data_IF_181239077943
#
_entry.id   IF_181239077943
#
_cell.length_a   1.000
_cell.length_b   1.000
_cell.length_c   1.000
_cell.angle_alpha   90.00
_cell.angle_beta   90.00
_cell.angle_gamma   90.00
#
_symmetry.space_group_name_H-M   'P 1'
#
loop_
_entity.id
_entity.type
_entity.pdbx_description
1 polymer ?
#
# COMPACT_ATOMS: atom_id res chain seq x y z
N UNK A 1 -14.06 5.64 18.22
CA UNK A 1 -13.16 6.65 17.82
C UNK A 1 -11.93 6.02 16.50
N UNK A 2 -12.04 4.12 16.60
CA UNK A 2 -11.45 3.29 15.76
C UNK A 2 -11.78 3.19 14.13
N UNK A 3 -12.80 3.99 13.44
CA UNK A 3 -13.23 3.82 12.49
C UNK A 3 -12.23 4.46 11.34
N UNK A 4 -11.60 5.25 11.50
CA UNK A 4 -10.91 6.42 10.99
C UNK A 4 -9.76 5.89 10.76
N UNK A 5 -8.55 4.66 11.14
CA UNK A 5 -7.86 4.20 11.10
C UNK A 5 -8.16 2.93 9.62
N UNK A 6 -9.09 2.70 9.53
CA UNK A 6 -9.97 1.31 8.71
C UNK A 6 -9.87 2.21 7.77
N UNK A 7 -10.93 3.42 7.64
CA UNK A 7 -11.26 4.14 6.37
C UNK A 7 -9.97 4.43 5.38
N UNK A 8 -8.70 4.69 6.34
CA UNK A 8 -7.57 5.47 6.03
C UNK A 8 -6.41 4.54 5.68
N UNK A 9 -6.80 3.03 5.91
CA UNK A 9 -5.77 2.06 5.76
C UNK A 9 -5.33 1.97 4.69
N UNK A 10 -5.68 2.00 3.59
CA UNK A 10 -5.26 2.11 1.83
C UNK A 10 -4.22 3.25 2.00
N UNK A 11 -4.88 4.99 2.47
CA UNK A 11 -3.86 5.55 1.69
C UNK A 11 -2.63 5.94 2.91
N UNK A 12 -2.56 5.08 4.34
CA UNK A 12 -1.69 4.84 4.62
C UNK A 12 -0.79 3.86 4.39
N UNK A 13 -1.08 2.84 3.85
CA UNK A 13 -0.10 1.91 3.04
C UNK A 13 0.49 2.90 1.63
N UNK A 14 -0.37 3.11 1.16
CA UNK A 14 0.30 4.36 0.01
C UNK A 14 0.86 5.50 0.33
N UNK A 15 0.86 6.24 1.54
CA UNK A 15 1.52 6.99 1.97
C UNK A 15 3.00 6.32 2.56
N UNK A 16 2.69 5.16 3.23
CA UNK A 16 4.24 4.50 3.70
C UNK A 16 4.97 3.85 2.42
N UNK A 17 4.30 3.15 1.89
CA UNK A 17 5.06 3.06 0.35
C UNK A 17 5.62 4.27 -0.57
N UNK A 18 5.05 5.43 -0.51
CA UNK A 18 6.00 6.28 -1.29
C UNK A 18 6.72 7.18 -0.50
N UNK A 19 6.53 7.17 0.98
CA UNK A 19 7.99 7.06 1.91
C UNK A 19 9.13 6.30 1.83
N UNK A 20 8.29 5.20 1.87
CA UNK A 20 9.72 3.85 1.64
C UNK A 20 10.05 3.69 0.81
N UNK A 21 9.60 3.87 -0.27
CA UNK A 21 10.27 3.63 -1.83
C UNK A 21 11.82 4.81 -1.65
N UNK A 22 11.31 6.03 -1.53
CA UNK A 22 12.28 7.29 -1.61
C UNK A 22 13.18 7.41 -0.86
N UNK A 23 12.84 6.64 0.59
CA UNK A 23 13.96 5.93 1.61
C UNK A 23 14.90 5.49 1.33
N UNK A 24 14.05 4.47 0.93
CA UNK A 24 15.03 3.53 0.54
C UNK A 24 16.06 3.91 -0.73
N UNK A 25 15.60 4.27 -1.89
CA UNK A 25 16.47 5.05 -2.64
C UNK A 25 17.62 6.02 -2.51
N UNK A 26 17.18 7.08 -1.32
CA UNK A 26 17.92 7.85 -0.98
C UNK A 26 19.27 7.15 0.09
N UNK A 27 18.96 6.08 0.53
CA UNK A 27 19.84 5.43 1.41
C UNK A 27 20.83 4.98 0.30
N UNK A 28 20.71 4.21 -0.39
CA UNK A 28 21.41 3.70 -1.56
C UNK A 28 22.06 4.63 -2.07
N UNK A 29 21.66 5.45 -2.63
CA UNK A 29 22.15 6.86 -2.98
C UNK A 29 23.35 7.22 -2.22
N UNK A 30 23.22 7.56 -0.92
CA UNK A 30 24.22 7.80 0.09
C UNK A 30 25.60 6.90 0.24
N UNK A 31 25.33 5.76 -0.47
CA UNK A 31 26.66 4.58 -0.22
C UNK A 31 26.87 4.48 -1.99
N UNK A 32 26.36 5.28 -2.80
CA UNK A 32 26.91 4.98 -4.28
C UNK A 32 25.65 3.75 -5.02
N UNK A 33 25.64 3.21 -4.37
CA UNK A 33 24.70 2.00 -4.74
C UNK A 33 22.84 2.26 -5.22
N UNK A 34 22.84 3.52 -5.99
CA UNK A 34 21.26 3.76 -6.27
C UNK A 34 20.48 2.53 -7.37
N UNK A 35 21.75 2.45 -8.28
CA UNK A 35 21.33 1.26 -9.34
C UNK A 35 21.58 -0.22 -9.11
N UNK A 36 22.48 -0.86 -7.66
CA UNK A 36 22.75 -1.96 -7.58
C UNK A 36 21.54 -2.79 -7.33
N UNK A 37 21.76 -3.83 -7.64
CA UNK A 37 20.84 -5.26 -7.69
C UNK A 37 20.01 -5.01 -6.17
N UNK A 38 20.54 -4.92 -5.53
CA UNK A 38 20.18 -4.71 -4.03
C UNK A 38 19.09 -3.78 -3.68
N UNK A 39 19.51 -2.26 -4.51
CA UNK A 39 18.73 -1.30 -4.34
C UNK A 39 17.30 -1.63 -4.90
N UNK A 40 17.50 -2.49 -5.81
CA UNK A 40 16.36 -2.91 -7.12
C UNK A 40 15.07 -4.09 -6.21
N UNK A 41 15.76 -4.90 -5.49
CA UNK A 41 15.65 -5.86 -4.73
C UNK A 41 14.63 -5.57 -3.80
N UNK A 42 15.46 -4.23 -3.06
CA UNK A 42 14.57 -3.37 -1.97
C UNK A 42 13.51 -3.18 -2.03
N UNK A 43 13.56 -2.18 -3.11
CA UNK A 43 12.19 -1.48 -3.77
C UNK A 43 11.35 -2.33 -4.11
N UNK A 44 11.30 -3.47 -4.76
CA UNK A 44 10.65 -4.40 -5.44
C UNK A 44 10.05 -5.29 -4.21
N UNK A 45 10.54 -5.41 -2.98
CA UNK A 45 10.29 -6.47 -2.20
C UNK A 45 9.25 -5.38 -1.33
N UNK A 46 9.82 -4.37 -0.98
CA UNK A 46 8.79 -3.39 -0.23
C UNK A 46 7.72 -2.79 -1.18
N UNK A 47 7.34 -2.72 -2.39
CA UNK A 47 6.26 -2.69 -2.97
C UNK A 47 5.88 -4.16 -2.83
N UNK A 48 5.57 -5.40 -3.16
CA UNK A 48 5.45 -6.41 -3.31
C UNK A 48 4.91 -6.59 -1.89
N UNK A 49 5.16 -5.97 -0.94
CA UNK A 49 4.40 -6.11 0.60
C UNK A 49 3.52 -4.95 1.00
N UNK A 50 3.53 -3.91 0.43
CA UNK A 50 2.45 -2.96 0.25
C UNK A 50 1.10 -3.43 -0.86
N UNK A 51 1.73 -4.22 -1.62
CA UNK A 51 0.45 -4.41 -2.14
C UNK A 51 0.04 -5.86 -1.93
N UNK A 52 0.69 -6.53 -1.13
CA UNK A 52 -0.23 -7.82 -0.56
C UNK A 52 -0.76 -7.28 0.98
N UNK A 53 -0.56 -6.02 1.71
CA UNK A 53 -1.25 -5.50 2.66
C UNK A 53 -2.36 -4.44 2.13
N UNK A 54 -2.82 -3.87 1.35
CA UNK A 54 -3.82 -3.53 0.10
C UNK A 54 -4.54 -4.85 -0.18
N UNK A 55 -4.36 -5.81 -0.89
CA UNK A 55 -5.33 -6.95 -1.11
C UNK A 55 -5.55 -7.87 0.34
N UNK A 56 -4.65 -7.68 1.70
CA UNK A 56 -5.28 -7.86 3.03
C UNK A 56 -6.37 -7.20 3.08
N UNK A 57 -6.15 -5.47 3.22
CA UNK A 57 -6.92 -4.86 3.96
C UNK A 57 -8.55 -5.11 3.43
N UNK A 58 -7.99 -4.79 1.54
CA UNK A 58 -9.36 -5.22 0.81
C UNK A 58 -10.42 -6.44 1.10
N UNK A 59 -9.82 -7.79 1.14
CA UNK A 59 -10.48 -8.75 1.95
C UNK A 59 -11.38 -8.58 3.11
N UNK A 60 -10.20 -7.58 4.12
CA UNK A 60 -10.72 -7.64 5.77
C UNK A 60 -12.03 -6.66 5.61
N UNK A 61 -12.12 -5.19 4.63
CA UNK A 61 -12.75 -4.60 4.73
C UNK A 61 -14.22 -5.02 4.07
N UNK A 62 -14.09 -5.92 2.91
CA UNK A 62 -15.35 -6.55 1.93
C UNK A 62 -16.35 -7.30 3.34
N UNK A 63 -15.11 -8.50 3.91
CA UNK A 63 -15.75 -9.32 5.02
C UNK A 63 -16.58 -8.55 6.24
N UNK A 64 -16.44 -7.26 6.63
CA UNK A 64 -16.81 -6.79 7.37
C UNK A 64 -18.09 -5.71 6.97
N UNK A 65 -17.99 -5.24 5.91
CA UNK A 65 -19.10 -5.17 5.20
C UNK A 65 -20.24 -6.15 4.93
N UNK A 66 -20.16 -7.22 4.88
CA UNK A 66 -20.59 -8.46 4.51
C UNK A 66 -21.36 -8.41 5.74
N UNK A 67 -20.41 -8.80 7.00
CA UNK A 67 -21.42 -8.76 8.26
C UNK A 67 -22.09 -8.06 9.18
N UNK A 68 -21.85 -6.71 8.26
CA UNK A 68 -22.53 -5.36 9.26
C UNK A 68 -23.94 -5.22 9.35
N UNK A 69 -24.97 -4.93 9.83
CA UNK A 69 -26.14 -4.70 9.65
C UNK A 69 -26.78 -3.28 9.17
N UNK A 70 -25.64 -2.71 10.10
CA UNK A 70 -25.66 -1.15 10.25
C UNK A 70 -25.65 -0.59 8.92
N UNK A 71 -25.81 0.44 8.51
CA UNK A 71 -26.03 0.93 7.30
C UNK A 71 -24.91 1.92 7.65
N UNK A 72 -24.88 2.54 8.07
CA UNK A 72 -23.49 3.62 8.83
C UNK A 72 -22.18 2.93 8.72
N UNK A 73 -21.78 2.08 9.63
CA UNK A 73 -20.95 1.03 9.63
C UNK A 73 -20.49 0.13 8.28
N UNK A 74 -21.28 -0.14 7.89
CA UNK A 74 -21.35 -0.63 6.64
C UNK A 74 -20.93 0.37 5.09
N UNK A 75 -21.41 1.20 5.00
CA UNK A 75 -20.71 2.72 4.35
C UNK A 75 -19.36 3.04 4.67
N UNK A 76 -18.61 3.05 6.15
CA UNK A 76 -17.40 3.10 6.51
C UNK A 76 -16.73 1.75 5.87
N UNK A 77 -17.01 0.69 6.25
CA UNK A 77 -16.79 -0.43 5.39
C UNK A 77 -16.08 -0.64 3.64
N UNK A 78 -17.32 -0.11 3.36
CA UNK A 78 -17.13 0.01 1.37
C UNK A 78 -15.52 1.25 1.42
N UNK A 79 -15.82 2.44 2.04
CA UNK A 79 -14.99 3.49 2.36
C UNK A 79 -13.27 2.80 2.22
N UNK A 80 -13.03 1.99 3.18
CA UNK A 80 -12.06 1.47 3.37
C UNK A 80 -11.60 0.36 2.47
N UNK A 81 -12.41 -0.03 2.02
CA UNK A 81 -12.29 -0.98 0.85
C UNK A 81 -11.97 -0.09 -0.50
N UNK A 82 -12.53 0.84 -1.02
CA UNK A 82 -12.44 1.60 -1.88
C UNK A 82 -10.84 2.46 -1.77
N UNK A 83 -10.43 2.49 -0.84
CA UNK A 83 -9.15 3.55 -0.06
C UNK A 83 -7.92 2.13 -0.55
N UNK A 84 -8.30 0.68 -0.04
CA UNK A 84 -7.34 0.14 -0.49
C UNK A 84 -6.77 -0.31 -1.91
N UNK A 85 -8.41 -0.42 -2.51
CA UNK A 85 -8.48 -0.73 -4.15
C UNK A 85 -7.41 0.63 -5.11
N UNK A 86 -7.74 1.84 -4.38
CA UNK A 86 -6.86 2.99 -4.89
C UNK A 86 -5.20 3.48 -4.33
N UNK A 87 -5.32 2.88 -3.19
CA UNK A 87 -3.67 2.28 -3.03
C UNK A 87 -2.82 1.38 -3.64
N UNK A 88 -3.57 0.37 -3.46
CA UNK A 88 -3.48 -1.05 -4.80
C UNK A 88 -2.83 -0.40 -6.04
N UNK A 89 -3.73 0.20 -6.58
CA UNK A 89 -3.50 1.02 -8.12
C UNK A 89 -2.15 2.24 -8.24
N UNK A 90 -2.27 2.88 -6.62
CA UNK A 90 -1.41 3.71 -6.58
C UNK A 90 0.29 3.12 -6.35
N UNK A 91 0.27 2.37 -5.27
CA UNK A 91 1.44 1.51 -5.15
C UNK A 91 1.73 0.64 -6.98
N UNK A 92 0.87 -0.41 -7.01
CA UNK A 92 1.50 -1.07 -8.51
C UNK A 92 1.95 0.33 -9.97
N UNK A 93 1.37 1.18 -9.77
CA UNK A 93 2.00 2.30 -10.47
C UNK A 93 3.18 2.81 -10.32
N UNK A 94 3.51 3.31 -9.28
CA UNK A 94 4.60 3.29 -8.45
C UNK A 94 5.86 2.66 -8.61
N UNK A 95 5.55 1.23 -8.17
CA UNK A 95 6.35 0.70 -8.20
C UNK A 95 6.97 -0.09 -9.41
N UNK A 96 5.49 0.05 -10.76
CA UNK A 96 6.20 -0.35 -11.70
C UNK A 96 7.92 -0.39 -12.59
N UNK A 97 8.47 0.83 -12.45
CA UNK A 97 9.99 1.27 -12.91
C UNK A 97 10.89 0.02 -11.88
N UNK A 98 10.48 0.36 -10.78
CA UNK A 98 11.38 -0.94 -9.70
C UNK A 98 10.99 -2.46 -10.05
N UNK A 99 9.49 -2.69 -10.79
CA UNK A 99 9.59 -4.37 -11.07
C UNK A 99 9.79 -4.45 -12.79
N UNK A 100 9.70 -3.63 -13.28
CA UNK A 100 10.15 -3.84 -14.85
C UNK A 100 11.36 -3.63 -15.70
N UNK A 101 11.29 -2.19 -15.26
CA UNK A 101 12.71 -1.10 -15.99
C UNK A 101 14.19 -1.81 -14.74
N UNK A 102 14.21 -2.57 -14.08
CA UNK A 102 15.71 -2.99 -13.37
C UNK A 102 16.31 -4.24 -14.30
#
# INVERSE_FOLDING_TARGET
>A
MLAWPLMLSGLIVWGAHFAGVYGIASIFALFGASESLASRITQGGFTLLCLAADVALLLLALRLARRTPDEVTRWRHWIAAMGAVLSFFGVFWQGLPALLLG
#
